data_IF_587987980018
#
_entry.id   IF_587987980018
#
_cell.length_a   1.000
_cell.length_b   1.000
_cell.length_c   1.000
_cell.angle_alpha   90.00
_cell.angle_beta   90.00
_cell.angle_gamma   90.00
#
_symmetry.space_group_name_H-M   'P 1'
#
loop_
_entity.id
_entity.type
_entity.pdbx_description
1 polymer ?
#
# COMPACT_ATOMS: atom_id res chain seq x y z
N UNK A 1 14.31 -13.40 -6.01
CA UNK A 1 13.13 -12.70 -5.10
C UNK A 1 12.61 -11.79 -5.08
N UNK A 2 11.80 -11.78 -4.30
CA UNK A 2 10.23 -10.82 -4.75
C UNK A 2 9.90 -10.21 -3.36
N UNK A 3 8.82 -9.24 -3.07
CA UNK A 3 7.98 -8.85 -2.07
C UNK A 3 7.07 -8.22 -2.51
N UNK A 4 5.95 -7.87 -1.73
CA UNK A 4 4.84 -8.08 -1.78
C UNK A 4 4.49 -6.20 -1.07
N UNK A 5 3.92 -5.67 -1.70
CA UNK A 5 2.92 -4.61 -1.11
C UNK A 5 1.65 -4.64 -1.36
N UNK A 6 0.65 -4.53 -0.49
CA UNK A 6 -0.62 -4.53 -1.36
C UNK A 6 -1.57 -3.37 -0.18
N UNK A 7 -2.76 -3.25 -0.60
CA UNK A 7 -4.03 -3.03 0.40
C UNK A 7 -4.66 -4.36 0.96
N UNK A 8 -4.76 -4.51 2.08
CA UNK A 8 -5.65 -4.90 3.21
C UNK A 8 -7.78 -4.92 2.82
N UNK A 9 -7.69 -3.66 2.28
CA UNK A 9 -9.00 -3.19 2.04
C UNK A 9 -9.82 -3.77 3.38
N UNK A 10 -9.01 -3.83 4.66
CA UNK A 10 -10.19 -4.15 5.68
C UNK A 10 -10.80 -5.81 5.60
N UNK A 11 -10.22 -6.34 4.77
CA UNK A 11 -10.34 -8.00 4.97
C UNK A 11 -12.01 -8.19 4.77
N UNK A 12 -12.99 -7.33 3.75
CA UNK A 12 -13.89 -7.60 3.83
C UNK A 12 -14.36 -8.59 2.19
N UNK A 13 -15.35 -9.25 2.97
CA UNK A 13 -16.04 -10.62 1.70
C UNK A 13 -14.34 -11.20 0.81
N UNK A 14 -14.15 -10.98 -0.55
CA UNK A 14 -13.13 -11.55 -0.98
C UNK A 14 -12.21 -11.05 -0.89
N UNK A 15 -11.48 -10.05 -0.42
CA UNK A 15 -10.65 -9.55 0.01
C UNK A 15 -9.70 -10.24 0.71
N UNK A 16 -10.61 -10.88 1.73
CA UNK A 16 -9.91 -12.06 2.67
C UNK A 16 -9.59 -12.76 2.32
N UNK A 17 -10.29 -13.36 1.00
CA UNK A 17 -9.60 -14.95 0.77
C UNK A 17 -8.52 -14.65 -0.51
N UNK A 18 -8.41 -13.39 -0.78
CA UNK A 18 -7.08 -12.56 -1.76
C UNK A 18 -5.65 -12.53 -0.84
N UNK A 19 -6.33 -11.68 0.90
CA UNK A 19 -4.91 -11.51 1.28
C UNK A 19 -4.70 -12.95 1.94
N UNK A 20 -5.12 -13.83 2.29
CA UNK A 20 -5.08 -15.71 2.94
C UNK A 20 -4.28 -16.11 1.29
N UNK A 21 -4.73 -15.52 0.28
CA UNK A 21 -3.82 -16.33 -0.74
C UNK A 21 -2.87 -16.02 -0.61
N UNK A 22 -2.38 -14.87 -0.63
CA UNK A 22 -1.26 -14.39 -1.06
C UNK A 22 -0.28 -15.00 0.38
N UNK A 23 -1.04 -14.58 1.66
CA UNK A 23 -0.15 -15.23 2.54
C UNK A 23 0.50 -16.15 1.94
N UNK A 24 -0.33 -17.72 2.13
CA UNK A 24 -0.40 -18.71 1.70
C UNK A 24 0.60 -19.19 0.54
N UNK A 25 0.92 -18.56 -0.46
CA UNK A 25 1.25 -18.47 -1.62
C UNK A 25 3.42 -17.84 -1.59
N UNK A 26 3.25 -17.74 -0.04
CA UNK A 26 4.54 -17.42 0.45
C UNK A 26 5.70 -18.13 0.26
N UNK A 27 6.18 -18.41 -0.61
CA UNK A 27 8.00 -19.51 -0.81
C UNK A 27 9.49 -18.93 -0.85
N UNK A 28 10.35 -20.00 -0.81
CA UNK A 28 11.68 -19.43 -0.62
C UNK A 28 12.19 -17.90 -1.18
N UNK A 29 11.18 -17.48 -2.50
CA UNK A 29 11.65 -16.09 -3.03
C UNK A 29 10.79 -15.15 -2.69
N UNK A 30 10.30 -15.28 -1.69
CA UNK A 30 9.69 -13.99 -1.48
C UNK A 30 9.88 -13.60 0.11
N UNK A 31 10.48 -12.35 0.12
CA UNK A 31 11.80 -12.27 0.88
C UNK A 31 10.37 -10.95 2.59
N UNK A 32 9.32 -10.58 1.61
CA UNK A 32 8.50 -9.85 2.80
C UNK A 32 7.19 -9.75 2.08
N UNK A 33 5.98 -9.64 2.74
CA UNK A 33 4.38 -9.36 2.51
C UNK A 33 4.19 -7.89 3.47
N UNK A 34 4.26 -6.60 3.07
CA UNK A 34 3.58 -5.67 3.43
C UNK A 34 1.96 -5.29 3.14
N UNK A 35 1.13 -4.96 4.37
CA UNK A 35 -0.55 -4.98 3.63
C UNK A 35 -0.80 -3.81 4.67
N UNK A 36 -1.30 -2.51 3.79
CA UNK A 36 -1.80 -1.64 4.44
C UNK A 36 -3.01 -2.15 5.05
N UNK A 37 -3.32 -1.55 5.83
CA UNK A 37 -4.86 -1.46 6.98
C UNK A 37 -6.25 -1.33 6.07
N UNK A 38 -5.95 -0.04 5.67
CA UNK A 38 -6.87 0.21 5.24
C UNK A 38 -6.41 0.43 3.36
N UNK A 39 -6.28 1.31 2.98
CA UNK A 39 -5.58 1.34 1.57
C UNK A 39 -4.02 2.58 1.59
N UNK A 40 -3.58 2.66 0.69
CA UNK A 40 -2.13 3.39 0.08
C UNK A 40 -3.03 5.04 0.75
N UNK A 41 -3.96 4.96 0.48
CA UNK A 41 -4.47 6.63 0.47
C UNK A 41 -4.76 7.27 1.92
N UNK A 42 -5.54 6.18 2.65
CA UNK A 42 -5.26 6.10 4.22
C UNK A 42 -4.22 6.29 5.44
N UNK A 43 -3.09 5.34 4.67
CA UNK A 43 -1.99 4.85 5.09
C UNK A 43 -1.05 6.74 4.52
N UNK A 44 -1.50 7.30 3.71
CA UNK A 44 -0.77 8.93 3.68
C UNK A 44 -1.18 9.63 4.16
N UNK A 45 -2.79 9.59 4.76
CA UNK A 45 -3.69 10.50 5.08
C UNK A 45 -4.61 11.36 4.30
N UNK A 46 -3.93 11.04 2.86
CA UNK A 46 -4.86 12.19 1.55
C UNK A 46 -5.89 11.69 1.70
N UNK A 47 -6.77 12.55 1.22
CA UNK A 47 -8.36 11.90 0.35
C UNK A 47 -8.31 11.13 -0.79
N UNK A 48 -9.60 10.10 -0.57
CA UNK A 48 -9.53 9.63 -2.06
C UNK A 48 -10.09 9.92 -2.99
N UNK A 49 -9.84 9.42 -4.12
CA UNK A 49 -10.99 10.81 -5.23
C UNK A 49 -12.25 10.27 -5.40
N UNK A 50 -12.89 10.99 -5.66
CA UNK A 50 -14.60 10.63 -5.86
C UNK A 50 -14.71 8.95 -6.27
N UNK A 51 -15.39 8.01 -5.84
CA UNK A 51 -15.81 6.84 -5.98
C UNK A 51 -15.92 6.36 -7.32
N UNK A 52 -16.51 7.10 -8.19
CA UNK A 52 -16.94 7.18 -9.50
C UNK A 52 -15.05 7.56 -10.18
N UNK A 53 -14.02 7.52 -9.81
CA UNK A 53 -12.94 8.31 -10.97
C UNK A 53 -12.10 7.45 -9.74
N UNK A 54 -11.43 6.37 -9.50
CA UNK A 54 -10.70 5.56 -9.19
C UNK A 54 -9.19 6.07 -10.33
N UNK A 55 -9.28 5.13 -11.63
CA UNK A 55 -8.65 6.38 -11.92
C UNK A 55 -7.97 7.15 -11.63
N UNK A 56 -8.11 8.24 -11.31
CA UNK A 56 -7.78 9.14 -10.75
C UNK A 56 -6.87 9.05 -9.22
N UNK A 57 -6.60 8.09 -8.90
CA UNK A 57 -5.87 7.79 -7.53
C UNK A 57 -4.39 7.74 -7.73
N UNK A 58 -3.54 7.45 -9.23
CA UNK A 58 -1.93 7.79 -9.29
C UNK A 58 -2.09 9.51 -9.07
N UNK A 59 -2.59 10.10 -9.75
CA UNK A 59 -2.68 11.69 -10.28
C UNK A 59 -2.76 12.39 -8.84
N UNK A 60 -3.88 11.77 -8.25
CA UNK A 60 -4.12 12.54 -6.80
C UNK A 60 -2.64 12.70 -6.06
N UNK A 61 -2.76 11.34 -5.63
CA UNK A 61 -1.43 11.00 -5.01
C UNK A 61 -0.08 11.96 -5.33
N UNK A 62 0.47 11.85 -6.94
CA UNK A 62 1.38 12.56 -7.63
C UNK A 62 1.09 14.27 -7.25
N UNK A 63 0.05 14.66 -7.58
CA UNK A 63 -0.10 16.38 -6.88
C UNK A 63 -0.01 16.44 -5.42
N UNK A 64 -0.77 15.77 -4.44
CA UNK A 64 -0.88 16.04 -3.16
C UNK A 64 0.65 15.52 -2.61
N UNK A 65 1.68 15.14 -2.98
CA UNK A 65 2.90 14.23 -2.80
C UNK A 65 3.61 15.73 -3.42
N UNK A 66 3.50 16.42 -4.32
CA UNK A 66 4.23 17.59 -5.10
C UNK A 66 3.86 18.88 -4.15
N UNK A 67 2.67 18.85 -4.17
CA UNK A 67 2.01 20.38 -3.20
C UNK A 67 2.90 19.93 -1.23
N UNK A 68 3.48 18.80 -0.98
CA UNK A 68 3.54 19.01 -0.15
C UNK A 68 2.43 18.74 1.28
N UNK A 69 1.55 18.26 0.46
CA UNK A 69 -0.09 17.87 1.42
C UNK A 69 0.45 16.22 1.88
N UNK A 70 1.79 15.61 1.72
CA UNK A 70 1.61 14.50 2.43
C UNK A 70 2.79 14.56 3.49
N UNK A 71 2.73 14.40 4.71
CA UNK A 71 3.67 14.77 5.97
C UNK A 71 5.03 13.90 5.80
N UNK A 72 5.99 14.35 6.12
CA UNK A 72 7.11 13.20 6.23
C UNK A 72 7.21 12.58 6.87
N UNK A 73 6.80 12.20 8.05
CA UNK A 73 6.71 11.21 9.01
C UNK A 73 5.90 9.92 7.71
N UNK A 74 4.89 10.52 7.43
CA UNK A 74 4.25 9.27 6.38
C UNK A 74 5.21 8.74 5.39
N UNK A 75 6.09 9.69 4.66
CA UNK A 75 7.25 9.44 3.66
C UNK A 75 8.12 8.58 4.04
N UNK A 76 8.42 8.78 4.97
CA UNK A 76 9.81 7.95 6.17
C UNK A 76 9.32 6.71 6.70
N UNK A 77 7.90 6.57 7.01
CA UNK A 77 7.00 5.68 7.15
C UNK A 77 7.35 4.85 5.85
N UNK A 78 6.46 5.02 4.90
CA UNK A 78 6.94 4.28 3.26
C UNK A 78 8.42 4.16 2.66
N UNK A 79 9.25 4.76 3.04
CA UNK A 79 10.69 4.58 2.88
C UNK A 79 11.21 3.37 3.68
N UNK A 80 10.52 3.37 4.86
CA UNK A 80 11.00 2.41 6.07
C UNK A 80 10.95 1.00 5.56
N UNK A 81 9.28 0.95 5.41
CA UNK A 81 8.70 0.39 5.04
C UNK A 81 9.06 -0.69 3.34
N UNK A 82 9.13 0.18 2.39
CA UNK A 82 10.33 -0.26 0.87
C UNK A 82 11.43 -0.96 1.59
N UNK A 83 12.61 -0.56 2.17
CA UNK A 83 13.48 -0.25 2.61
C UNK A 83 13.66 -2.00 3.22
N UNK A 84 12.77 -2.18 4.35
CA UNK A 84 12.49 -3.88 5.22
C UNK A 84 12.22 -4.82 3.98
N UNK A 85 11.47 -4.88 3.00
CA UNK A 85 11.35 -4.99 1.82
C UNK A 85 12.09 -5.45 0.45
N UNK A 86 12.86 -4.55 1.01
CA UNK A 86 14.49 -4.90 -0.30
C UNK A 86 15.43 -5.63 0.35
N UNK A 87 15.90 -4.97 1.49
CA UNK A 87 16.93 -5.55 2.61
C UNK A 87 16.44 -6.84 2.55
N UNK A 88 18.53 -7.95 2.56
CA UNK A 88 19.02 -8.48 1.98
C UNK A 88 18.62 -9.26 3.41
#
# INVERSE_FOLDING_TARGET
DHSVIMDKDQDKDVQKQVNEFIDNKKNTFTKGIYAFEIDFEDFLGIPKPPNNRNDLKPMNLMMRFNNGEITEPKIEGLKTIIENLIKE
#
